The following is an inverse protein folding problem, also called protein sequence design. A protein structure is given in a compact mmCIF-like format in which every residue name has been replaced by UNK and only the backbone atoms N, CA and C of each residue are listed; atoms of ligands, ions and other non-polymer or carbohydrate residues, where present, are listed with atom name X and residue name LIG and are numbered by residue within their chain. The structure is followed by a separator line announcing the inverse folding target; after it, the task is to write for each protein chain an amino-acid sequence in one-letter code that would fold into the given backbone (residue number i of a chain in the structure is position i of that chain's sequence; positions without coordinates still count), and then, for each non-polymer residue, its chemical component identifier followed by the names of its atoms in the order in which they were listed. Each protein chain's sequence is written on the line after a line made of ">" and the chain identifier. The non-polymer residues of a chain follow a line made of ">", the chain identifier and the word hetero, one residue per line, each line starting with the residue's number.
data_IF_707193212306
#
_entry.id   IF_707193212306
#
_cell.length_a   1.000
_cell.length_b   1.000
_cell.length_c   1.000
_cell.angle_alpha   90.00
_cell.angle_beta   90.00
_cell.angle_gamma   90.00
#
_symmetry.space_group_name_H-M   'P 1'
#
loop_
_entity.id
_entity.type
_entity.pdbx_description
1 polymer ?
#
# COMPACT_ATOMS: atom_id res chain seq x y z
N UNK A 1 1.51 5.83 15.54
CA UNK A 1 0.63 6.40 14.20
C UNK A 1 -0.48 6.05 14.14
N UNK A 2 -1.39 6.63 13.53
CA UNK A 2 -2.79 6.42 13.33
C UNK A 2 -3.49 5.60 12.01
N UNK A 3 -3.74 4.38 11.95
CA UNK A 3 -3.93 3.69 10.93
C UNK A 3 -5.29 3.34 10.65
N UNK A 4 -6.47 4.11 9.93
CA UNK A 4 -7.54 3.86 9.92
C UNK A 4 -7.91 3.04 8.99
N UNK A 5 -9.02 2.05 9.20
CA UNK A 5 -9.13 1.24 8.37
C UNK A 5 -10.65 1.04 8.21
N UNK A 6 -11.07 1.12 6.63
CA UNK A 6 -12.45 0.59 6.26
C UNK A 6 -12.75 -0.48 5.65
N UNK A 7 -13.71 -1.09 5.59
CA UNK A 7 -14.00 -2.37 5.31
C UNK A 7 -15.91 -2.20 4.69
N UNK A 8 -15.38 -2.82 3.74
CA UNK A 8 -16.95 -2.83 2.84
C UNK A 8 -17.31 -4.49 1.80
N UNK A 9 -17.42 -5.26 2.78
CA UNK A 9 -17.69 -6.40 2.25
C UNK A 9 -16.39 -7.36 2.20
N UNK A 10 -15.83 -7.47 0.72
CA UNK A 10 -15.16 -8.10 0.52
C UNK A 10 -14.20 -6.59 0.19
N UNK A 11 -13.80 -5.59 0.22
CA UNK A 11 -12.61 -4.74 -0.01
C UNK A 11 -12.58 -3.77 1.61
N UNK A 12 -11.31 -3.44 1.34
CA UNK A 12 -10.51 -2.66 2.76
C UNK A 12 -10.06 -1.72 2.25
N UNK A 13 -9.65 -0.25 2.56
CA UNK A 13 -9.12 0.37 2.64
C UNK A 13 -8.28 0.98 3.59
N UNK A 14 -6.88 0.45 3.82
CA UNK A 14 -6.11 0.87 4.90
C UNK A 14 -5.44 2.46 5.15
N UNK A 15 -5.47 3.55 5.66
CA UNK A 15 -5.08 5.12 5.65
C UNK A 15 -4.25 5.21 6.65
N UNK A 16 -3.01 4.69 6.39
CA UNK A 16 -2.14 5.66 7.38
C UNK A 16 -1.84 6.88 7.16
N UNK A 17 -1.31 7.15 8.42
CA UNK A 17 -0.64 8.63 8.53
C UNK A 17 0.42 8.43 9.18
N UNK A 18 1.06 9.52 8.46
CA UNK A 18 2.14 9.96 9.04
C UNK A 18 3.54 9.38 8.13
N UNK A 19 4.59 8.93 8.78
CA UNK A 19 6.00 7.90 7.91
C UNK A 19 5.25 6.48 8.21
N UNK A 20 6.01 6.06 7.24
CA UNK A 20 5.98 4.66 7.13
C UNK A 20 7.94 4.27 6.99
N UNK A 21 8.17 3.96 8.26
CA UNK A 21 9.03 3.57 8.18
C UNK A 21 9.16 2.31 9.43
N UNK A 22 10.86 1.85 10.18
CA UNK A 22 10.78 0.92 10.91
C UNK A 22 10.13 1.18 12.68
N UNK A 23 10.05 2.22 12.97
CA UNK A 23 9.29 2.55 13.95
C UNK A 23 7.58 2.29 13.83
N UNK A 24 6.98 2.56 12.82
CA UNK A 24 5.80 2.45 12.47
C UNK A 24 5.38 0.81 11.98
N UNK A 25 6.06 0.06 11.63
CA UNK A 25 5.96 -1.05 11.01
C UNK A 25 5.12 -2.16 11.72
N UNK A 26 5.53 -2.53 13.25
CA UNK A 26 4.71 -3.43 13.79
C UNK A 26 3.60 -2.98 13.48
N UNK A 27 2.69 -1.89 13.94
CA UNK A 27 1.37 -1.08 13.51
C UNK A 27 1.16 -1.70 12.50
N UNK A 28 1.78 -1.02 11.44
CA UNK A 28 1.04 -1.49 9.74
C UNK A 28 0.85 -3.00 9.66
N UNK A 29 2.18 -3.97 10.03
CA UNK A 29 1.57 -5.65 9.74
C UNK A 29 0.35 -5.77 10.86
N UNK A 30 0.14 -5.63 12.14
CA UNK A 30 -0.89 -5.78 12.37
C UNK A 30 -2.22 -5.13 11.68
N UNK A 31 -2.19 -4.11 11.54
CA UNK A 31 -3.78 -4.03 10.99
C UNK A 31 -3.67 -4.22 9.98
N UNK A 32 -2.76 -4.36 8.78
CA UNK A 32 -2.85 -5.66 7.68
C UNK A 32 -2.92 -6.70 8.04
N UNK A 33 -2.96 -7.67 9.63
CA UNK A 33 -3.27 -8.54 9.82
C UNK A 33 -4.92 -8.79 10.52
N UNK A 34 -5.16 -7.72 10.59
CA UNK A 34 -6.22 -7.45 11.41
C UNK A 34 -7.60 -8.23 10.49
N UNK A 35 -7.53 -7.66 9.31
CA UNK A 35 -8.29 -8.05 7.93
C UNK A 35 -9.00 -9.02 7.89
N UNK A 36 -10.55 -9.20 8.03
CA UNK A 36 -11.09 -10.65 7.99
C UNK A 36 -10.98 -11.77 7.12
N UNK A 37 -10.75 -12.56 6.86
CA UNK A 37 -10.51 -13.16 5.63
C UNK A 37 -11.74 -13.14 4.28
N UNK A 38 -12.62 -12.32 4.60
CA UNK A 38 -13.42 -12.52 3.37
C UNK A 38 -12.96 -10.97 2.76
N UNK A 39 -12.31 -10.33 3.55
CA UNK A 39 -11.67 -8.97 2.43
C UNK A 39 -10.45 -9.88 1.16
N UNK A 40 -10.66 -9.85 0.06
CA UNK A 40 -10.29 -9.78 -0.88
C UNK A 40 -9.67 -8.82 -1.79
N UNK A 41 -9.99 -7.62 -1.40
CA UNK A 41 -9.47 -6.57 -2.49
C UNK A 41 -8.87 -5.65 -1.38
N UNK A 42 -7.58 -4.94 -1.71
CA UNK A 42 -6.92 -4.22 -0.54
C UNK A 42 -6.98 -3.35 -0.73
N UNK A 43 -7.46 -1.97 -0.44
CA UNK A 43 -6.40 -0.34 -1.09
C UNK A 43 -5.33 0.32 0.19
N UNK A 44 -4.27 0.26 -0.08
CA UNK A 44 -3.33 1.15 0.43
C UNK A 44 -3.48 2.29 0.36
N UNK A 45 -4.49 3.32 1.15
CA UNK A 45 -4.50 5.48 0.51
C UNK A 45 -2.98 5.86 1.37
N UNK A 46 -2.42 6.14 0.17
CA UNK A 46 -0.73 7.08 0.97
C UNK A 46 -1.45 8.42 0.74
N UNK A 47 -2.46 8.88 0.79
CA UNK A 47 -2.30 10.39 0.64
C UNK A 47 -2.20 10.94 1.97
N UNK A 48 -1.86 10.23 3.16
CA UNK A 48 -1.63 11.41 4.36
C UNK A 48 -0.22 10.56 4.80
N UNK A 49 0.49 9.91 3.85
CA UNK A 49 1.73 9.14 4.25
C UNK A 49 2.93 10.35 3.57
N UNK A 50 3.42 11.08 4.85
CA UNK A 50 4.57 11.95 4.52
C UNK A 50 5.60 11.67 4.24
N UNK A 51 5.89 10.41 4.48
CA UNK A 51 7.13 10.03 4.25
C UNK A 51 7.19 8.52 3.98
N UNK A 52 8.04 7.86 3.22
CA UNK A 52 8.07 5.96 2.96
C UNK A 52 9.46 6.07 2.79
N UNK A 53 10.38 4.90 3.74
CA UNK A 53 11.73 4.43 3.31
C UNK A 53 11.45 3.04 2.53
N UNK A 54 12.62 1.99 2.95
CA UNK A 54 12.37 0.76 2.07
C UNK A 54 11.70 0.20 2.86
N UNK A 55 11.51 -0.18 3.95
CA UNK A 55 10.12 -0.08 5.18
C UNK A 55 9.37 -0.60 4.58
N UNK A 56 8.67 0.65 4.39
CA UNK A 56 7.42 0.95 3.26
C UNK A 56 7.50 -0.21 1.74
N UNK A 57 7.89 0.11 1.16
CA UNK A 57 7.94 -1.02 -0.25
C UNK A 57 8.65 -2.27 0.48
N UNK A 58 9.17 -3.01 1.37
CA UNK A 58 8.73 -4.40 1.76
C UNK A 58 7.09 -4.69 2.36
N UNK A 59 6.43 -3.58 3.14
CA UNK A 59 5.31 -4.07 3.44
C UNK A 59 4.66 -4.64 2.45
N UNK A 60 4.57 -3.37 1.30
CA UNK A 60 3.47 -3.44 0.15
C UNK A 60 3.95 -4.49 -0.60
N UNK A 61 5.10 -4.63 -0.90
CA UNK A 61 5.67 -5.72 -1.61
C UNK A 61 5.21 -7.33 -0.66
N UNK A 62 5.20 -7.33 0.60
CA UNK A 62 4.45 -8.44 1.13
C UNK A 62 3.02 -8.57 1.15
N UNK A 63 2.33 -7.30 1.15
CA UNK A 63 0.77 -7.24 1.05
C UNK A 63 0.44 -7.78 -0.53
N UNK A 64 1.05 -7.26 -1.27
CA UNK A 64 0.67 -7.75 -3.06
C UNK A 64 0.71 -9.05 -2.91
N UNK A 65 1.67 -9.89 -2.05
CA UNK A 65 2.26 -11.34 -2.26
C UNK A 65 1.08 -12.50 -1.50
N UNK A 66 0.57 -11.74 -0.26
CA UNK A 66 -0.65 -11.81 0.54
C UNK A 66 -1.95 -12.03 -0.28
N UNK A 67 -2.05 -10.44 -1.16
CA UNK A 67 -3.33 -10.30 -1.69
C UNK A 67 -3.53 -11.70 -3.31
N UNK A 68 -2.55 -11.93 -4.21
CA UNK A 68 -2.23 -12.57 -4.50
C UNK A 68 -2.49 -14.00 -4.50
N UNK A 69 -2.01 -14.60 -3.27
CA UNK A 69 -2.24 -16.20 -2.67
C UNK A 69 -3.68 -15.99 -2.29
N UNK A 70 -4.88 -15.40 -2.23
CA UNK A 70 -5.85 -15.56 -1.99
C UNK A 70 -6.86 -15.08 -3.08
N UNK A 71 -6.35 -14.84 -3.91
CA UNK A 71 -7.03 -14.62 -5.20
C UNK A 71 -7.30 -12.82 -5.34
N UNK A 72 -7.13 -12.18 -4.75
CA UNK A 72 -7.41 -10.61 -4.32
C UNK A 72 -6.13 -10.07 -5.50
N UNK A 73 -6.28 -8.80 -4.77
CA UNK A 73 -5.78 -7.26 -5.59
C UNK A 73 -5.41 -6.67 -4.15
N UNK A 74 -4.40 -5.97 -4.39
CA UNK A 74 -3.57 -4.84 -3.92
C UNK A 74 -3.58 -3.23 -5.01
N UNK A 75 -4.34 -2.39 -4.37
CA UNK A 75 -4.32 -0.96 -5.07
C UNK A 75 -3.74 -0.10 -4.33
N UNK A 76 -2.56 0.97 -5.04
CA UNK A 76 -2.52 1.88 -4.02
C UNK A 76 -3.17 3.52 -4.77
N UNK A 77 -3.40 4.32 -3.83
CA UNK A 77 -4.11 5.37 -4.12
C UNK A 77 -3.28 6.69 -3.79
N UNK A 78 -3.35 7.61 -4.14
CA UNK A 78 -2.81 9.00 -3.72
C UNK A 78 -1.52 9.09 -3.30
N UNK A 79 -0.43 8.81 -3.48
CA UNK A 79 1.20 8.53 -3.01
C UNK A 79 1.20 10.00 -3.26
N UNK A 80 2.05 10.42 -2.03
CA UNK A 80 2.79 11.81 -1.88
C UNK A 80 4.31 12.00 -2.98
N UNK A 81 4.81 13.16 -3.13
CA UNK A 81 5.64 12.99 -4.14
C UNK A 81 6.83 12.34 -3.84
N UNK A 82 7.02 12.50 -2.52
CA UNK A 82 8.27 11.16 -1.84
C UNK A 82 8.09 9.78 -1.71
N UNK A 83 6.75 9.17 -1.79
CA UNK A 83 6.40 8.01 -1.85
C UNK A 83 6.37 7.70 -3.35
N UNK A 84 6.07 8.02 -3.54
CA UNK A 84 5.94 8.00 -4.97
C UNK A 84 7.24 8.07 -6.01
N UNK A 85 7.88 9.08 -5.72
CA UNK A 85 9.67 8.29 -6.20
C UNK A 85 9.76 7.15 -5.60
N UNK A 86 9.85 6.79 -4.48
CA UNK A 86 10.76 5.84 -3.99
C UNK A 86 9.73 4.92 -4.83
N UNK A 87 8.46 4.80 -5.15
CA UNK A 87 7.88 3.66 -5.42
C UNK A 87 8.41 3.51 -7.43
N UNK A 88 8.38 4.80 -7.84
CA UNK A 88 8.90 5.08 -8.97
C UNK A 88 10.46 4.20 -8.88
N UNK A 89 11.39 4.79 -8.48
CA UNK A 89 12.52 4.12 -8.36
C UNK A 89 12.78 2.94 -8.06
N UNK A 90 11.79 2.12 -7.38
CA UNK A 90 11.58 0.49 -7.09
C UNK A 90 10.94 -0.34 -8.36
N UNK A 91 10.43 0.57 -9.36
CA UNK A 91 9.85 -0.32 -10.60
C UNK A 91 11.19 -0.58 -11.26
N UNK A 92 11.69 1.07 -11.53
CA UNK A 92 13.04 0.59 -12.55
C UNK A 92 14.13 -0.27 -11.69
N UNK A 93 14.19 0.04 -10.93
CA UNK A 93 15.00 -1.16 -9.89
C UNK A 93 14.59 -2.60 -10.12
N UNK A 94 13.97 -3.07 -9.75
CA UNK A 94 13.30 -4.43 -10.06
C UNK A 94 11.97 -4.09 -10.65
N UNK A 95 12.43 -4.19 -12.37
CA UNK A 95 11.10 -4.25 -13.12
C UNK A 95 10.59 -5.68 -12.82
N UNK A 96 11.03 -6.60 -12.61
CA UNK A 96 9.99 -8.40 -12.11
C UNK A 96 8.88 -8.07 -10.80
N UNK A 97 9.46 -7.00 -10.37
CA UNK A 97 8.60 -6.63 -8.99
C UNK A 97 7.11 -6.31 -9.16
N UNK A 98 6.32 -5.83 -8.62
CA UNK A 98 5.21 -5.49 -8.51
C UNK A 98 5.09 -3.91 -9.01
N UNK A 99 6.16 -3.49 -8.57
CA UNK A 99 5.89 -1.91 -8.74
C UNK A 99 5.30 -1.33 -9.79
N UNK A 100 5.54 -1.56 -11.42
CA UNK A 100 5.15 -1.06 -12.66
C UNK A 100 3.60 -1.64 -12.31
N UNK A 101 2.80 -2.37 -12.46
CA UNK A 101 1.52 -2.60 -12.24
C UNK A 101 1.20 -2.02 -11.26
N UNK A 102 1.67 -1.86 -10.12
CA UNK A 102 0.45 -1.15 -9.37
C UNK A 102 0.68 0.45 -9.72
N UNK A 103 1.71 0.97 -9.94
CA UNK A 103 1.99 2.46 -10.28
C UNK A 103 1.39 2.48 -11.37
N UNK A 104 0.90 1.96 -12.71
CA UNK A 104 0.03 2.17 -14.01
C UNK A 104 -1.25 2.17 -13.34
N UNK A 105 -2.17 1.53 -12.35
CA UNK A 105 -3.25 1.14 -11.98
C UNK A 105 -3.27 2.45 -10.64
N UNK A 106 -2.99 3.61 -10.30
CA UNK A 106 -3.05 4.26 -9.85
C UNK A 106 -4.35 5.33 -10.06
N UNK A 107 -5.11 5.55 -9.46
CA UNK A 107 -6.12 6.46 -10.09
C UNK A 107 -5.65 7.79 -10.47
N UNK A 108 -5.76 8.19 -11.95
CA UNK A 108 -5.68 9.81 -12.18
C UNK A 108 -6.28 11.17 -11.55
N UNK A 109 -5.95 10.61 -10.12
CA UNK A 109 -6.48 11.94 -9.26
C UNK A 109 -5.88 13.51 -9.24
N UNK A 110 -4.48 12.93 -10.14
CA UNK A 110 -4.33 14.61 -10.63
C UNK A 110 -5.23 14.79 -11.64
N UNK A 111 -5.93 13.89 -11.94
CA UNK A 111 -6.60 14.41 -13.75
C UNK A 111 -7.82 15.39 -12.80
N UNK A 112 -7.65 15.44 -11.27
CA UNK A 112 -8.31 16.91 -10.90
C UNK A 112 -7.90 17.89 -10.73
#
# INVERSE_FOLDING_TARGET
>A
MSIPITIDGDRAVISPRGAIDQDTRPGLYTAADSLPASVTSVTWDLREVVFMDSTGLHLLEDQHRTARRSGGSLTLTGPQPQPLHLLRLAARMYPAGPWSPLLAALPSADAA
#
